data_IF_761250619595
#
_entry.id   IF_761250619595
#
_cell.length_a   1.000
_cell.length_b   1.000
_cell.length_c   1.000
_cell.angle_alpha   90.00
_cell.angle_beta   90.00
_cell.angle_gamma   90.00
#
_symmetry.space_group_name_H-M   'P 1'
#
loop_
_entity.id
_entity.type
_entity.pdbx_description
1 polymer ?
#
# COMPACT_ATOMS: atom_id res chain seq x y z
N UNK A 1 2.90 0.26 -28.90
CA UNK A 1 2.87 -0.75 -27.97
C UNK A 1 3.99 -0.27 -26.77
N UNK A 2 3.25 -0.23 -25.27
CA UNK A 2 3.34 0.42 -24.11
C UNK A 2 4.47 -0.61 -23.18
N UNK A 3 5.57 0.12 -23.50
CA UNK A 3 6.62 -0.73 -23.01
C UNK A 3 6.98 0.38 -21.67
N UNK A 4 7.39 0.34 -20.18
CA UNK A 4 7.70 0.53 -19.33
C UNK A 4 6.54 1.21 -18.34
N UNK A 5 5.88 -0.02 -18.72
CA UNK A 5 4.64 0.26 -17.20
C UNK A 5 5.36 -0.85 -16.18
N UNK A 6 6.37 -0.35 -15.06
CA UNK A 6 7.24 -0.92 -13.84
C UNK A 6 6.35 -1.89 -13.57
N UNK A 7 6.75 -2.63 -13.22
CA UNK A 7 6.21 -4.07 -12.39
C UNK A 7 5.56 -3.32 -11.19
N UNK A 8 3.94 -3.63 -11.30
CA UNK A 8 3.48 -3.61 -10.09
C UNK A 8 3.53 -4.81 -8.87
N UNK A 9 3.07 -4.85 -7.94
CA UNK A 9 3.28 -5.04 -6.50
C UNK A 9 2.39 -6.03 -6.59
N UNK A 10 2.24 -7.31 -6.50
CA UNK A 10 1.08 -8.02 -6.80
C UNK A 10 0.27 -7.98 -6.07
N UNK A 11 0.99 -7.73 -4.41
CA UNK A 11 0.29 -7.48 -3.13
C UNK A 11 -0.65 -6.79 -2.77
N UNK A 12 -0.35 -5.53 -3.08
CA UNK A 12 -0.66 -4.12 -2.85
C UNK A 12 -1.40 -3.65 -3.84
N UNK A 13 -1.26 -3.91 -5.15
CA UNK A 13 -1.75 -3.92 -6.45
C UNK A 13 -1.44 -2.48 -7.01
N UNK A 14 0.18 -1.70 -6.67
CA UNK A 14 0.49 -0.61 -6.74
C UNK A 14 0.17 0.35 -5.90
N UNK A 15 -0.53 0.14 -4.66
CA UNK A 15 -0.82 1.22 -3.79
C UNK A 15 0.39 1.54 -2.73
N UNK A 16 1.20 0.61 -2.44
CA UNK A 16 2.13 0.73 -1.69
C UNK A 16 1.77 0.33 -0.20
N UNK A 17 0.57 0.24 0.23
CA UNK A 17 0.36 -0.05 1.49
C UNK A 17 -1.14 -0.22 1.61
N UNK A 18 -1.88 -0.01 2.89
CA UNK A 18 -3.29 0.13 3.33
C UNK A 18 -3.46 0.76 4.68
N UNK A 19 -4.45 1.26 4.39
CA UNK A 19 -5.23 1.82 5.29
C UNK A 19 -5.53 0.75 6.72
N UNK A 20 -5.00 0.60 7.88
CA UNK A 20 -5.41 -0.10 8.86
C UNK A 20 -5.71 1.01 9.65
N UNK A 21 -7.46 0.18 10.18
CA UNK A 21 -7.76 0.96 11.45
C UNK A 21 -7.75 0.76 12.80
N UNK A 22 -7.34 1.36 13.71
CA UNK A 22 -7.17 1.49 14.67
C UNK A 22 -7.66 1.33 16.40
N UNK A 23 -8.25 0.13 16.82
CA UNK A 23 -9.52 -0.60 17.37
C UNK A 23 -8.99 -0.11 18.34
N UNK A 24 -9.50 1.76 18.80
CA UNK A 24 -9.65 2.03 20.23
C UNK A 24 -9.97 3.35 20.87
N UNK A 25 -10.25 4.22 19.57
CA UNK A 25 -11.01 5.27 19.88
C UNK A 25 -11.85 5.72 19.38
N UNK A 26 -12.79 6.71 20.16
CA UNK A 26 -14.30 7.34 18.88
C UNK A 26 -13.78 8.02 17.92
N UNK A 27 -12.13 8.27 17.96
CA UNK A 27 -11.85 9.33 16.58
C UNK A 27 -11.34 8.15 15.76
N UNK A 28 -11.43 8.33 14.68
CA UNK A 28 -11.17 7.30 13.43
C UNK A 28 -9.78 7.31 13.10
N UNK A 29 -8.66 7.07 14.16
CA UNK A 29 -7.46 7.04 13.82
C UNK A 29 -7.25 6.34 13.02
N UNK A 30 -7.41 5.98 10.93
CA UNK A 30 -6.66 5.30 10.43
C UNK A 30 -5.13 5.63 9.81
N UNK A 31 -4.56 4.12 10.52
CA UNK A 31 -2.69 4.51 9.93
C UNK A 31 -2.82 3.64 8.60
N UNK A 32 -1.54 4.41 8.11
CA UNK A 32 -1.19 3.89 6.48
C UNK A 32 -0.01 3.18 6.99
N UNK A 33 -0.38 2.00 6.88
CA UNK A 33 0.66 0.30 7.17
C UNK A 33 1.29 0.09 5.95
N UNK A 34 2.42 0.33 5.42
CA UNK A 34 3.10 0.15 4.37
C UNK A 34 3.17 -1.33 3.93
N UNK A 35 3.25 -1.85 3.04
CA UNK A 35 3.10 -2.89 2.21
C UNK A 35 4.47 -3.46 1.99
N UNK A 36 4.92 -4.49 2.85
CA UNK A 36 5.81 -5.06 3.63
C UNK A 36 6.97 -5.68 2.26
N UNK A 37 5.85 -6.19 1.45
CA UNK A 37 6.15 -7.16 0.01
C UNK A 37 7.27 -6.16 -0.64
N UNK A 38 6.62 -4.90 -1.07
CA UNK A 38 7.56 -4.01 -2.02
C UNK A 38 8.22 -2.54 -1.15
N UNK A 39 8.04 -2.81 0.42
CA UNK A 39 8.70 -1.81 1.05
C UNK A 39 7.66 0.11 1.13
N UNK A 40 6.55 -0.31 0.84
CA UNK A 40 5.77 1.00 0.61
C UNK A 40 6.25 1.82 -0.91
N UNK A 41 6.45 1.10 -1.78
CA UNK A 41 6.82 1.21 -3.24
C UNK A 41 5.56 1.41 -3.89
N UNK A 42 5.03 0.17 -3.72
CA UNK A 42 3.88 -0.21 -4.41
C UNK A 42 4.33 -0.66 -6.13
N UNK A 43 5.01 0.25 -6.93
CA UNK A 43 5.66 -0.01 -7.98
C UNK A 43 7.36 -0.14 -7.78
N UNK A 44 7.82 -1.26 -8.57
CA UNK A 44 9.48 -1.29 -8.86
C UNK A 44 10.04 -0.34 -9.96
#
# INVERSE_FOLDING_TARGET
MAKDEKPVCGTCLGAGGEWMELNGTKDLERKWVSCTTCQGTGRA
#
